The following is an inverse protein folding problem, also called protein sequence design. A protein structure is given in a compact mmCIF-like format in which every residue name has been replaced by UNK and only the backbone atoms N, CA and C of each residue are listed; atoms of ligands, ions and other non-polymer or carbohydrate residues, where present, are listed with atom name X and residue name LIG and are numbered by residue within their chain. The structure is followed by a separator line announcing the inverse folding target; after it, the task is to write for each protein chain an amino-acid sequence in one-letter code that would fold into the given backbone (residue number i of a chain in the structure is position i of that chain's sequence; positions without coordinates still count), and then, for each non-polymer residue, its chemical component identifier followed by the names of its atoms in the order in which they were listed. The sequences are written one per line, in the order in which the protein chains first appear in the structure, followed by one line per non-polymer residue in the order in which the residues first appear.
data_IF_457480055515
#
_entry.id   IF_457480055515
#
_cell.length_a   1.000
_cell.length_b   1.000
_cell.length_c   1.000
_cell.angle_alpha   90.00
_cell.angle_beta   90.00
_cell.angle_gamma   90.00
#
_symmetry.space_group_name_H-M   'P 1'
#
loop_
_entity.id
_entity.type
_entity.pdbx_description
1 polymer ?
#
# COMPACT_ATOMS: atom_id res chain seq x y z
N UNK A 1 -9.38 12.72 -0.34
CA UNK A 1 -10.23 12.17 0.80
C UNK A 1 -9.54 11.05 1.17
N UNK A 2 -9.62 10.08 0.69
CA UNK A 2 -8.93 8.85 0.63
C UNK A 2 -7.99 8.40 1.98
N UNK A 3 -7.09 9.32 0.82
CA UNK A 3 -5.28 9.30 2.16
C UNK A 3 -5.74 10.10 3.67
N UNK A 4 -6.44 11.34 3.89
CA UNK A 4 -6.90 12.01 5.12
C UNK A 4 -7.69 10.54 6.04
N UNK A 5 -8.38 9.94 5.39
CA UNK A 5 -9.27 8.69 5.78
C UNK A 5 -8.29 7.80 6.41
N UNK A 6 -7.26 7.16 5.84
CA UNK A 6 -6.51 6.07 5.75
C UNK A 6 -5.83 6.53 7.03
N UNK A 7 -5.03 7.93 6.96
CA UNK A 7 -3.88 8.46 8.10
C UNK A 7 -4.65 8.62 8.96
N UNK A 8 -6.20 9.28 9.15
CA UNK A 8 -6.94 9.10 10.51
C UNK A 8 -7.36 7.94 11.07
N UNK A 9 -7.52 7.01 10.16
CA UNK A 9 -8.07 5.67 10.71
C UNK A 9 -6.34 5.39 11.52
N UNK A 10 -5.14 4.78 10.61
CA UNK A 10 -3.96 4.77 11.42
C UNK A 10 -3.48 5.74 12.74
N UNK A 11 -3.86 6.76 12.69
CA UNK A 11 -3.52 8.11 14.00
C UNK A 11 -2.29 8.12 13.43
N UNK A 12 -1.90 8.35 11.89
CA UNK A 12 -0.21 8.99 11.60
C UNK A 12 -0.63 10.24 10.88
N UNK A 13 -0.17 10.62 10.64
CA UNK A 13 -0.10 12.26 10.04
C UNK A 13 0.91 12.31 8.92
N UNK A 14 0.49 12.93 8.15
CA UNK A 14 1.64 13.35 6.83
C UNK A 14 3.17 14.14 7.11
N UNK A 15 3.96 13.91 7.11
CA UNK A 15 5.21 14.79 7.16
C UNK A 15 4.88 15.95 6.70
N UNK A 16 5.42 17.43 7.09
CA UNK A 16 5.89 18.79 6.33
C UNK A 16 5.72 18.83 4.85
N UNK A 17 6.34 17.78 4.15
CA UNK A 17 6.28 17.95 3.25
C UNK A 17 5.42 17.81 1.83
N UNK A 18 3.86 17.23 2.55
CA UNK A 18 3.29 16.98 1.80
C UNK A 18 1.66 17.65 1.95
N UNK A 19 1.05 18.06 1.51
CA UNK A 19 -0.36 18.95 0.97
C UNK A 19 -1.43 18.02 1.21
N UNK A 20 -1.64 17.00 2.35
CA UNK A 20 -2.77 16.06 2.34
C UNK A 20 -4.14 16.62 2.76
N UNK A 21 -4.18 17.77 3.05
CA UNK A 21 -5.96 18.26 3.19
C UNK A 21 -6.35 19.19 2.12
N UNK A 22 -5.45 19.20 0.47
CA UNK A 22 -5.70 19.97 -0.31
C UNK A 22 -5.58 19.02 -1.18
N UNK A 23 -5.40 19.56 -2.75
CA UNK A 23 -5.26 18.74 -3.83
C UNK A 23 -4.15 17.61 -3.65
N UNK A 24 -4.46 16.36 -3.41
CA UNK A 24 -3.80 14.89 -2.69
C UNK A 24 -2.26 14.86 -3.60
N UNK A 25 -1.97 15.67 -3.91
CA UNK A 25 -0.91 15.47 -5.34
C UNK A 25 0.10 17.08 -5.31
N UNK A 26 -0.70 18.04 -4.13
CA UNK A 26 -0.06 19.37 -4.13
C UNK A 26 1.84 19.55 -3.27
N UNK A 27 2.47 19.81 -3.32
CA UNK A 27 3.93 19.95 -3.22
C UNK A 27 5.16 18.98 -3.77
N UNK A 28 6.09 18.45 -2.57
CA UNK A 28 7.44 18.06 -2.57
C UNK A 28 6.84 16.69 -3.53
N UNK A 29 5.71 16.21 -3.32
CA UNK A 29 5.49 14.64 -3.75
C UNK A 29 5.44 14.37 -4.95
N UNK A 30 5.59 14.82 -6.23
CA UNK A 30 5.44 14.71 -7.75
C UNK A 30 7.06 14.27 -8.37
N UNK A 31 5.97 13.48 -9.19
CA UNK A 31 7.20 13.53 -10.65
C UNK A 31 8.72 12.91 -10.11
N UNK A 32 9.17 13.66 -10.56
CA UNK A 32 10.79 13.36 -10.10
C UNK A 32 11.65 13.26 -8.64
N UNK A 33 10.62 13.07 -7.78
CA UNK A 33 11.13 13.41 -6.05
C UNK A 33 11.75 11.71 -5.90
N UNK A 34 12.25 11.42 -5.49
CA UNK A 34 13.39 10.11 -4.79
C UNK A 34 12.30 10.38 -3.23
N UNK A 35 11.42 8.84 -3.03
CA UNK A 35 10.62 8.79 -1.89
C UNK A 35 11.34 8.22 -0.95
N UNK A 36 13.38 7.85 -0.82
CA UNK A 36 13.74 6.38 -0.48
C UNK A 36 13.72 6.95 1.01
N UNK A 37 13.63 8.34 1.30
CA UNK A 37 13.97 8.60 2.77
C UNK A 37 12.34 9.34 3.45
N UNK A 38 11.42 8.96 2.98
CA UNK A 38 10.51 10.10 3.25
C UNK A 38 9.16 8.07 4.11
N UNK A 39 9.51 8.56 5.37
CA UNK A 39 8.36 7.29 6.34
C UNK A 39 7.58 8.26 7.38
N UNK A 40 5.81 8.57 7.16
CA UNK A 40 5.34 7.53 5.48
C UNK A 40 5.94 8.51 4.79
N UNK A 41 5.59 7.77 3.58
CA UNK A 41 6.11 8.16 1.95
C UNK A 41 5.15 8.19 1.21
N UNK A 42 4.97 9.10 0.40
CA UNK A 42 3.83 8.92 -0.65
C UNK A 42 4.24 10.33 -1.87
N UNK A 43 3.95 9.44 -2.95
CA UNK A 43 4.40 10.04 -4.90
C UNK A 43 3.13 9.99 -5.31
N UNK A 44 2.88 10.71 -6.24
CA UNK A 44 2.18 11.11 -7.23
C UNK A 44 2.84 11.60 -8.58
N UNK A 45 2.16 10.92 -9.45
CA UNK A 45 2.53 10.81 -10.85
C UNK A 45 1.54 12.01 -11.71
N UNK A 46 1.96 13.33 -12.03
CA UNK A 46 0.91 13.90 -12.67
C UNK A 46 1.51 14.08 -14.13
N UNK A 47 1.88 13.12 -14.90
CA UNK A 47 2.31 13.42 -16.06
C UNK A 47 0.54 13.18 -16.72
N UNK A 48 -0.01 12.19 -16.50
CA UNK A 48 -1.84 11.42 -16.92
C UNK A 48 -1.92 12.71 -17.50
N UNK A 49 -2.95 12.55 -18.53
CA UNK A 49 -4.07 13.82 -19.32
C UNK A 49 -3.60 14.65 -19.54
N UNK A 50 -2.03 14.69 -20.13
CA UNK A 50 -1.35 15.81 -20.10
C UNK A 50 -0.85 16.77 -19.56
N UNK A 51 -0.85 16.42 -18.36
CA UNK A 51 -0.57 16.92 -17.15
C UNK A 51 -1.52 17.55 -16.52
N UNK A 52 -2.90 17.26 -16.45
CA UNK A 52 -4.05 17.71 -15.81
C UNK A 52 -4.59 16.73 -14.99
N UNK A 53 -4.08 15.74 -14.64
CA UNK A 53 -4.64 14.50 -13.76
C UNK A 53 -3.32 13.93 -12.84
N UNK A 54 -3.42 13.36 -11.99
CA UNK A 54 -2.26 13.47 -10.39
C UNK A 54 -3.34 12.50 -10.18
N UNK A 55 -2.09 11.30 -10.03
CA UNK A 55 -2.55 9.90 -9.78
C UNK A 55 -1.56 9.69 -8.25
N UNK A 56 -1.74 9.22 -7.41
CA UNK A 56 -0.91 8.51 -6.01
C UNK A 56 -0.43 7.36 -6.54
N UNK A 57 0.99 7.47 -7.09
CA UNK A 57 1.75 6.01 -7.67
C UNK A 57 2.42 5.12 -6.33
N UNK A 58 2.71 5.81 -5.21
CA UNK A 58 3.46 4.72 -4.08
C UNK A 58 2.73 5.43 -2.62
N UNK A 59 2.80 4.83 -1.86
CA UNK A 59 2.19 4.54 0.02
C UNK A 59 3.24 4.04 0.51
N UNK A 60 4.30 4.47 1.38
CA UNK A 60 5.12 3.97 1.99
C UNK A 60 4.93 4.18 3.70
N UNK A 61 4.32 3.36 4.44
CA UNK A 61 3.81 3.27 5.86
C UNK A 61 4.29 2.37 6.45
N UNK A 62 5.88 2.08 6.84
CA UNK A 62 6.29 0.78 7.44
C UNK A 62 6.82 1.08 9.14
N UNK A 63 7.28 0.31 9.79
CA UNK A 63 7.49 0.91 11.01
C UNK A 63 7.51 1.91 11.64
N UNK A 64 5.84 2.01 11.63
CA UNK A 64 5.56 2.81 12.40
C UNK A 64 4.21 2.65 13.87
N UNK A 65 4.51 1.59 13.80
CA UNK A 65 3.70 0.63 14.96
C UNK A 65 2.06 0.67 15.29
N UNK A 66 1.82 1.22 13.57
CA UNK A 66 0.99 1.11 13.37
C UNK A 66 -0.25 -0.41 13.60
N UNK A 67 -1.60 0.59 13.84
CA UNK A 67 -2.57 -1.03 14.67
C UNK A 67 -3.97 -1.05 13.64
N UNK A 68 -4.85 -1.96 13.94
CA UNK A 68 -5.41 -2.07 13.09
C UNK A 68 -5.95 -2.71 11.65
N UNK A 69 -7.31 -2.38 11.03
CA UNK A 69 -6.97 -2.79 9.75
C UNK A 69 -6.85 -2.04 8.67
N UNK A 70 -6.17 -2.73 7.46
CA UNK A 70 -5.83 -2.14 6.45
C UNK A 70 -7.19 -1.49 6.09
N UNK A 71 -6.85 -0.15 5.15
CA UNK A 71 -8.58 0.63 5.01
C UNK A 71 -9.01 0.43 3.98
N UNK A 72 -10.32 -0.02 3.18
CA UNK A 72 -10.87 -0.37 1.85
C UNK A 72 -10.47 0.60 0.98
N UNK A 73 -10.09 2.35 1.15
CA UNK A 73 -9.91 3.09 0.85
C UNK A 73 -8.39 2.99 -0.23
N UNK A 74 -8.11 2.00 0.69
CA UNK A 74 -6.72 1.71 -0.12
C UNK A 74 -6.78 1.04 -1.38
N UNK A 75 -7.79 0.12 -1.41
CA UNK A 75 -8.00 -0.30 -2.57
C UNK A 75 -8.50 0.62 -3.86
N UNK A 76 -8.37 1.52 -3.51
CA UNK A 76 -9.53 2.78 -4.81
C UNK A 76 -8.09 3.23 -5.14
N UNK A 77 -7.28 2.98 -4.76
CA UNK A 77 -5.95 3.80 -5.36
C UNK A 77 -4.96 2.74 -6.62
N UNK A 78 -5.85 3.00 -7.77
CA UNK A 78 -5.64 1.96 -8.99
C UNK A 78 -4.22 1.95 -9.96
N UNK A 79 -3.79 3.08 -9.30
CA UNK A 79 -2.66 3.41 -9.88
C UNK A 79 -1.26 3.50 -9.36
N UNK A 80 -1.65 2.66 -8.20
CA UNK A 80 -0.27 2.20 -7.04
C UNK A 80 0.87 1.75 -7.58
N UNK A 81 1.93 1.99 -7.41
CA UNK A 81 2.78 1.36 -8.23
C UNK A 81 3.85 0.50 -7.05
N UNK A 82 3.52 1.36 -5.93
CA UNK A 82 4.90 0.89 -4.75
C UNK A 82 3.54 1.10 -3.41
N UNK A 83 3.50 -0.53 -2.46
CA UNK A 83 2.96 -0.11 -1.71
C UNK A 83 3.71 -0.77 -0.18
N UNK A 84 3.99 0.15 0.59
CA UNK A 84 4.76 -0.90 1.83
C UNK A 84 4.14 -0.33 2.84
N UNK A 85 3.55 -1.27 3.58
CA UNK A 85 2.96 -1.53 4.75
C UNK A 85 3.64 -2.21 5.95
N UNK A 86 4.73 -2.53 5.68
CA UNK A 86 6.13 -3.85 6.62
C UNK A 86 6.11 -3.61 7.60
N UNK A 87 6.21 -4.39 8.72
CA UNK A 87 6.80 -3.91 10.08
C UNK A 87 5.78 -3.06 10.64
N UNK A 88 4.62 -3.02 10.78
CA UNK A 88 3.16 -2.67 11.35
C UNK A 88 2.72 -3.65 12.56
N UNK A 89 1.79 -3.53 13.15
CA UNK A 89 0.84 -4.38 13.85
C UNK A 89 -0.72 -4.65 13.11
N UNK A 90 -0.44 -4.51 11.87
CA UNK A 90 -1.71 -4.69 10.96
C UNK A 90 -2.46 -5.87 11.10
N UNK A 91 -3.82 -6.29 10.87
CA UNK A 91 -4.70 -7.02 11.74
C UNK A 91 -5.58 -7.22 10.41
N UNK A 92 -6.15 -8.66 9.85
CA UNK A 92 -7.39 -8.52 9.58
C UNK A 92 -7.01 -8.94 7.85
N UNK A 93 -8.22 -9.26 7.26
CA UNK A 93 -7.90 -9.83 5.92
C UNK A 93 -7.56 -9.27 5.05
N UNK A 94 -6.91 -9.68 3.90
CA UNK A 94 -6.31 -9.43 2.41
C UNK A 94 -7.76 -9.05 1.64
N UNK A 95 -8.55 -8.19 1.12
CA UNK A 95 -9.63 -8.69 0.61
C UNK A 95 -8.61 -8.87 -1.14
N UNK A 96 -9.90 -9.87 -1.95
CA UNK A 96 -9.52 -9.90 -3.02
C UNK A 96 -9.12 -8.90 -4.37
N UNK A 97 -9.92 -7.22 -3.91
CA UNK A 97 -9.49 -6.48 -4.28
C UNK A 97 -7.77 -6.00 -4.26
N UNK A 98 -6.73 -6.89 -4.14
CA UNK A 98 -5.41 -6.46 -3.75
C UNK A 98 -5.22 -6.90 -4.99
N UNK A 99 -5.43 -7.44 -5.80
CA UNK A 99 -5.16 -7.97 -7.19
C UNK A 99 -5.52 -7.04 -8.16
N UNK A 100 -5.93 -5.98 -7.84
CA UNK A 100 -6.06 -4.16 -8.86
C UNK A 100 -4.71 -3.94 -9.03
N UNK A 101 -3.98 -4.06 -7.51
CA UNK A 101 -2.33 -3.62 -7.68
C UNK A 101 -1.83 -4.36 -8.45
N UNK A 102 -0.99 -4.14 -9.48
CA UNK A 102 -0.26 -4.82 -10.46
C UNK A 102 1.09 -4.67 -10.34
N UNK A 103 1.58 -4.01 -9.18
CA UNK A 103 2.84 -3.37 -8.92
C UNK A 103 3.90 -3.97 -7.68
N UNK A 104 4.10 -3.24 -7.27
CA UNK A 104 5.73 -3.64 -6.09
C UNK A 104 4.65 -4.03 -5.23
N UNK A 105 4.53 -4.20 -4.15
CA UNK A 105 4.11 -4.73 -2.80
C UNK A 105 4.76 -5.44 -1.61
N UNK A 106 4.97 -4.58 -0.39
CA UNK A 106 5.11 -5.42 0.98
C UNK A 106 4.68 -5.05 2.11
N UNK A 107 4.08 -6.22 2.53
CA UNK A 107 3.13 -6.35 3.57
C UNK A 107 3.47 -6.73 5.07
N UNK A 108 4.56 -7.51 4.75
CA UNK A 108 5.68 -8.15 5.69
C UNK A 108 5.59 -8.18 7.14
N UNK A 109 6.05 -8.52 8.11
CA UNK A 109 6.45 -8.18 9.37
C UNK A 109 4.76 -7.75 9.55
N UNK A 110 3.41 -7.83 9.77
CA UNK A 110 1.93 -7.96 10.01
C UNK A 110 1.53 -8.52 10.70
N UNK A 111 0.29 -8.58 11.57
CA UNK A 111 -0.11 -9.28 11.93
C UNK A 111 -1.59 -9.91 11.16
N UNK A 112 -1.67 -9.64 9.61
CA UNK A 112 -2.64 -9.68 8.87
C UNK A 112 -3.04 -11.45 9.11
N UNK A 113 -4.62 -11.51 8.84
CA UNK A 113 -5.36 -12.89 9.31
C UNK A 113 -6.47 -13.20 8.24
N UNK A 114 -7.04 -14.62 8.38
CA UNK A 114 -8.26 -14.95 6.75
C UNK A 114 -7.25 -15.31 6.08
N UNK A 115 -8.32 -15.59 5.19
CA UNK A 115 -8.06 -16.58 3.63
C UNK A 115 -7.29 -15.69 2.63
N UNK A 116 -6.01 -16.64 1.99
CA UNK A 116 -5.40 -15.88 1.10
C UNK A 116 -6.25 -15.88 -0.08
N UNK A 117 -6.32 -14.50 -0.36
CA UNK A 117 -7.43 -13.96 -1.75
C UNK A 117 -6.14 -14.97 -2.70
N UNK A 118 -6.83 -15.47 -3.88
CA UNK A 118 -5.54 -16.15 -5.10
C UNK A 118 -5.59 -14.76 -5.57
N UNK A 119 -6.15 -13.88 -5.36
CA UNK A 119 -6.22 -12.63 -6.56
C UNK A 119 -4.71 -11.94 -6.19
N UNK A 120 -3.64 -12.72 -5.02
CA UNK A 120 -2.17 -11.98 -4.61
C UNK A 120 -1.75 -12.87 -6.02
N UNK A 121 -2.09 -13.92 -6.76
CA UNK A 121 -1.17 -14.29 -7.85
C UNK A 121 -1.30 -13.36 -9.03
N UNK A 122 -1.85 -12.32 -9.14
CA UNK A 122 -2.06 -11.24 -9.93
C UNK A 122 -0.94 -10.54 -9.49
N UNK A 123 0.07 -10.54 -8.45
CA UNK A 123 0.47 -9.21 -8.24
C UNK A 123 2.07 -9.99 -8.53
N UNK A 124 2.57 -9.52 -9.41
CA UNK A 124 3.82 -10.18 -10.27
C UNK A 124 4.97 -9.83 -9.81
N UNK A 125 5.07 -8.60 -8.93
CA UNK A 125 5.74 -7.71 -8.47
C UNK A 125 5.81 -7.57 -6.82
N UNK A 126 4.87 -8.82 -6.34
CA UNK A 126 5.24 -8.70 -4.79
C UNK A 126 6.44 -8.96 -4.25
N UNK A 127 7.09 -8.58 -3.35
CA UNK A 127 8.44 -8.99 -2.97
C UNK A 127 7.97 -9.39 -1.40
N UNK A 128 7.13 -9.36 -0.35
CA UNK A 128 6.96 -9.82 0.98
C UNK A 128 5.80 -9.68 1.05
N UNK A 129 4.92 -10.80 1.56
CA UNK A 129 4.03 -10.70 2.44
C UNK A 129 4.20 -11.54 3.29
N UNK A 130 3.72 -11.46 4.61
CA UNK A 130 3.56 -12.27 5.72
C UNK A 130 1.92 -12.63 6.14
N UNK A 131 1.90 -13.81 6.24
CA UNK A 131 0.27 -14.15 6.43
C UNK A 131 0.24 -15.12 7.49
N UNK A 132 -0.69 -15.70 8.29
CA UNK A 132 -0.11 -16.84 9.21
C UNK A 132 -0.75 -17.93 8.24
N UNK A 133 -0.34 -18.93 8.47
CA UNK A 133 0.05 -20.32 7.55
C UNK A 133 -1.45 -21.04 8.80
N UNK A 134 -2.55 -20.77 7.75
CA UNK A 134 -4.26 -21.88 8.27
C UNK A 134 -3.25 -23.18 7.70
N UNK A 135 -3.74 -24.01 8.86
CA UNK A 135 -2.95 -25.40 8.78
C UNK A 135 -4.31 -26.07 8.14
N UNK A 136 -3.91 -26.96 7.03
CA UNK A 136 -4.50 -27.33 5.88
C UNK A 136 -4.84 -26.52 5.01
N UNK A 137 -5.20 -26.87 3.29
CA UNK A 137 -4.47 -28.23 2.27
C UNK A 137 -3.59 -27.67 1.53
N UNK A 138 -2.67 -28.91 0.89
CA UNK A 138 -2.34 -28.28 -0.36
C UNK A 138 -0.35 -27.53 -0.45
N UNK A 139 0.66 -28.21 -0.27
CA UNK A 139 1.87 -27.51 -0.46
C UNK A 139 1.43 -26.88 -1.95
N UNK A 140 1.17 -25.52 -1.88
CA UNK A 140 1.78 -24.77 -2.88
C UNK A 140 3.03 -24.08 -2.62
N UNK A 141 4.10 -24.49 -3.20
CA UNK A 141 5.68 -23.87 -3.42
C UNK A 141 5.15 -22.45 -3.40
N UNK A 142 5.78 -21.78 -2.52
CA UNK A 142 5.70 -20.19 -2.64
C UNK A 142 6.18 -19.95 -4.25
N UNK A 143 7.01 -20.91 -4.61
CA UNK A 143 7.64 -21.07 -5.86
C UNK A 143 5.97 -20.67 -7.48
N UNK A 144 5.31 -20.95 -7.55
CA UNK A 144 4.22 -20.46 -8.46
C UNK A 144 3.39 -19.43 -8.15
N UNK A 145 3.58 -18.53 -7.36
CA UNK A 145 2.82 -16.85 -7.14
C UNK A 145 3.72 -15.84 -7.70
N UNK A 146 4.55 -15.96 -8.18
CA UNK A 146 5.96 -14.94 -8.76
C UNK A 146 5.86 -15.30 -10.06
#
# INVERSE_FOLDING_TARGET
RALNAMFARWRISATNNWNISGELCSGVAIDDTEIITLNPGIKCDCTYNNRTTCHITALRVYELDITGTIPDELWNLTYMDDLNLARNYLTGPIPASIGILNRMQSFGENALSGEVPRELGLLTDLRSLCVPLVPFIHVIELKFLI
#
